data_IF_938503097974
#
_entry.id   IF_938503097974
#
_cell.length_a   1.000
_cell.length_b   1.000
_cell.length_c   1.000
_cell.angle_alpha   90.00
_cell.angle_beta   90.00
_cell.angle_gamma   90.00
#
_symmetry.space_group_name_H-M   'P 1'
#
loop_
_entity.id
_entity.type
_entity.pdbx_description
1 polymer ?
#
# COMPACT_ATOMS: atom_id res chain seq x y z
N UNK A 1 8.26 -6.01 15.45
CA UNK A 1 7.83 -7.11 14.05
C UNK A 1 8.45 -7.85 13.91
N UNK A 2 8.21 -8.98 13.90
CA UNK A 2 9.18 -10.46 13.38
C UNK A 2 9.79 -10.10 11.92
N UNK A 3 11.16 -11.21 12.59
CA UNK A 3 11.87 -11.23 11.30
C UNK A 3 11.63 -11.88 10.09
N UNK A 4 10.53 -12.80 10.47
CA UNK A 4 9.91 -13.22 9.38
C UNK A 4 8.91 -13.04 8.85
N UNK A 5 8.42 -12.15 9.34
CA UNK A 5 7.20 -10.94 8.79
C UNK A 5 7.75 -10.37 7.73
N UNK A 6 9.12 -9.29 8.36
CA UNK A 6 9.90 -8.85 7.04
C UNK A 6 10.50 -9.45 6.02
N UNK A 7 10.90 -10.29 6.13
CA UNK A 7 11.42 -11.09 5.09
C UNK A 7 10.47 -11.24 4.08
N UNK A 8 9.08 -12.15 4.47
CA UNK A 8 8.09 -12.17 3.65
C UNK A 8 7.89 -10.97 2.72
N UNK A 9 7.48 -9.71 3.34
CA UNK A 9 7.40 -8.31 2.85
C UNK A 9 8.32 -7.93 1.99
N UNK A 10 9.51 -8.11 2.43
CA UNK A 10 10.49 -8.25 0.88
C UNK A 10 10.42 -8.84 -0.13
N UNK A 11 10.28 -10.30 -0.01
CA UNK A 11 10.23 -11.49 -0.66
C UNK A 11 8.93 -10.40 -1.96
N UNK A 12 7.74 -10.27 -1.44
CA UNK A 12 6.70 -9.92 -1.53
C UNK A 12 6.98 -8.93 -2.88
N UNK A 13 7.53 -7.47 -2.24
CA UNK A 13 8.00 -6.41 -3.03
C UNK A 13 8.87 -6.76 -4.35
N UNK A 14 9.94 -7.41 -3.82
CA UNK A 14 11.06 -8.22 -4.86
C UNK A 14 9.99 -8.82 -5.99
N UNK A 15 9.60 -9.26 -5.67
CA UNK A 15 8.38 -10.08 -6.96
C UNK A 15 7.73 -9.62 -7.55
N UNK A 16 6.88 -8.33 -6.81
CA UNK A 16 6.05 -7.32 -7.14
C UNK A 16 6.25 -7.19 -8.66
N UNK A 17 7.78 -6.30 -7.76
CA UNK A 17 8.82 -5.54 -8.58
C UNK A 17 9.37 -5.85 -10.26
N UNK A 18 9.87 -7.33 -9.62
CA UNK A 18 10.09 -8.11 -10.88
C UNK A 18 8.87 -8.24 -12.23
N UNK A 19 8.09 -8.23 -11.50
CA UNK A 19 6.74 -8.73 -12.23
C UNK A 19 6.26 -7.41 -13.45
N UNK A 20 6.09 -6.76 -12.51
CA UNK A 20 6.31 -5.05 -12.95
C UNK A 20 7.10 -4.61 -14.09
N UNK A 21 8.29 -4.91 -14.06
CA UNK A 21 9.49 -4.68 -14.75
C UNK A 21 9.75 -5.37 -16.24
N UNK A 22 8.98 -6.82 -15.53
CA UNK A 22 9.15 -7.77 -17.17
C UNK A 22 7.89 -7.40 -18.05
N UNK A 23 7.05 -6.66 -17.36
CA UNK A 23 5.59 -6.19 -18.13
C UNK A 23 5.85 -5.10 -18.89
N UNK A 24 6.86 -3.90 -18.32
CA UNK A 24 7.18 -2.82 -18.79
C UNK A 24 7.98 -3.18 -19.61
N UNK A 25 9.40 -3.93 -19.35
CA UNK A 25 10.15 -4.38 -20.51
C UNK A 25 9.51 -5.09 -21.60
N UNK A 26 8.40 -5.71 -21.37
CA UNK A 26 7.63 -6.38 -23.29
C UNK A 26 7.05 -5.56 -23.58
N UNK A 27 6.04 -4.62 -22.86
CA UNK A 27 5.53 -3.44 -23.62
C UNK A 27 6.48 -2.21 -24.41
N UNK A 28 7.51 -2.07 -23.73
CA UNK A 28 8.34 -1.24 -24.40
C UNK A 28 9.00 -1.73 -25.75
N UNK A 29 9.42 -3.41 -25.95
CA UNK A 29 9.73 -3.85 -26.65
C UNK A 29 8.97 -3.99 -28.12
N UNK A 30 7.40 -4.54 -27.82
CA UNK A 30 6.77 -4.21 -28.24
C UNK A 30 6.51 -3.17 -29.30
N UNK A 31 6.30 -2.19 -28.54
CA UNK A 31 6.69 -0.61 -29.07
C UNK A 31 7.33 -0.20 -30.13
N UNK A 32 8.76 -0.94 -29.91
CA UNK A 32 10.12 -0.64 -30.77
C UNK A 32 9.51 -1.34 -31.96
N UNK A 33 9.21 -2.91 -31.75
CA UNK A 33 8.73 -3.16 -33.26
C UNK A 33 8.08 -2.86 -34.09
N UNK A 34 6.89 -2.14 -33.84
CA UNK A 34 5.66 -1.97 -34.45
C UNK A 34 6.87 -0.66 -35.38
N UNK A 35 7.44 0.28 -34.03
CA UNK A 35 8.00 1.63 -35.15
C UNK A 35 9.09 1.55 -35.73
N UNK A 36 9.18 0.33 -35.93
CA UNK A 36 11.25 -0.18 -36.15
C UNK A 36 11.31 1.12 -37.51
N UNK A 37 10.78 1.10 -38.10
CA UNK A 37 10.53 1.98 -39.69
C UNK A 37 11.08 3.34 -39.47
N UNK A 38 10.59 4.14 -38.95
CA UNK A 38 10.85 5.73 -38.42
C UNK A 38 11.75 6.02 -36.75
N UNK A 39 12.65 4.51 -36.75
CA UNK A 39 13.47 4.60 -35.31
C UNK A 39 15.02 4.75 -35.39
N UNK A 40 15.34 4.52 -36.63
CA UNK A 40 16.70 4.11 -36.95
C UNK A 40 17.25 5.47 -36.83
N UNK A 41 17.01 7.10 -37.52
CA UNK A 41 17.46 8.12 -36.67
C UNK A 41 17.59 8.67 -35.35
N UNK A 42 16.75 8.36 -34.70
CA UNK A 42 16.89 8.28 -33.22
C UNK A 42 17.51 7.05 -31.83
N UNK A 43 18.13 6.18 -32.72
CA UNK A 43 18.67 4.64 -32.28
C UNK A 43 19.26 5.48 -31.07
N UNK A 44 19.66 6.26 -31.06
CA UNK A 44 20.95 6.42 -29.68
C UNK A 44 20.14 7.16 -28.37
N UNK A 45 19.21 7.93 -28.33
CA UNK A 45 18.14 8.15 -27.87
C UNK A 45 17.15 7.34 -27.21
N UNK A 46 16.97 6.19 -28.28
CA UNK A 46 15.97 4.83 -27.28
C UNK A 46 17.13 4.14 -26.51
N UNK A 47 18.29 4.19 -26.82
CA UNK A 47 19.23 3.35 -26.17
C UNK A 47 19.81 4.25 -24.70
N UNK A 48 19.35 5.22 -24.56
CA UNK A 48 19.64 6.20 -23.57
C UNK A 48 18.20 6.00 -22.47
N UNK A 49 17.30 5.84 -23.36
CA UNK A 49 15.63 6.12 -22.64
C UNK A 49 15.73 4.22 -22.11
N UNK A 50 16.21 3.71 -22.99
CA UNK A 50 16.39 1.85 -22.14
C UNK A 50 17.19 1.99 -21.12
N UNK A 51 18.40 2.23 -20.59
CA UNK A 51 19.24 2.61 -19.76
C UNK A 51 18.61 3.08 -18.73
N UNK A 52 17.96 3.95 -18.89
CA UNK A 52 17.39 4.74 -17.68
C UNK A 52 15.67 4.02 -17.08
N UNK A 53 15.63 3.31 -17.64
CA UNK A 53 13.94 2.18 -17.57
C UNK A 53 14.70 1.06 -16.89
N UNK A 54 15.73 0.67 -17.31
CA UNK A 54 16.80 -0.76 -16.92
C UNK A 54 16.72 -0.16 -15.22
N UNK A 55 17.94 0.93 -15.36
CA UNK A 55 18.00 1.78 -13.97
C UNK A 55 16.94 1.16 -12.66
N UNK A 56 15.95 2.36 -13.07
CA UNK A 56 14.86 2.55 -12.51
C UNK A 56 14.24 1.86 -12.11
N UNK A 57 13.98 0.51 -12.82
CA UNK A 57 13.28 -0.90 -12.54
C UNK A 57 14.49 -1.75 -11.61
N UNK A 58 15.96 -1.42 -11.27
CA UNK A 58 16.74 -1.94 -10.90
C UNK A 58 16.61 -1.32 -9.00
N UNK A 59 16.15 0.33 -9.12
CA UNK A 59 16.47 1.01 -8.09
C UNK A 59 15.36 0.87 -7.68
N UNK A 60 13.70 0.62 -7.90
CA UNK A 60 12.75 0.18 -7.84
C UNK A 60 12.97 -1.36 -6.92
N UNK A 61 13.59 -2.39 -7.67
CA UNK A 61 13.48 -3.71 -6.82
C UNK A 61 14.41 -3.97 -6.13
N UNK A 62 15.90 -3.14 -5.67
CA UNK A 62 16.47 -3.50 -4.64
C UNK A 62 16.47 -2.37 -3.61
N UNK A 63 16.06 -1.16 -3.71
CA UNK A 63 16.23 -0.31 -2.66
C UNK A 63 14.83 -0.07 -2.31
N UNK A 64 13.71 0.44 -2.92
CA UNK A 64 12.79 0.26 -2.39
C UNK A 64 12.30 -0.51 -1.38
N UNK A 65 11.95 -1.64 -1.20
CA UNK A 65 11.43 -2.83 -0.27
C UNK A 65 12.07 -2.45 0.83
N UNK A 66 13.60 -2.48 1.28
CA UNK A 66 14.54 -2.29 2.40
C UNK A 66 13.45 -0.99 3.24
N UNK A 67 13.54 0.31 2.48
CA UNK A 67 13.38 1.15 2.98
C UNK A 67 11.79 1.56 3.50
N UNK A 68 10.95 0.96 2.77
CA UNK A 68 9.52 0.82 3.30
C UNK A 68 8.98 0.05 4.49
N UNK A 69 10.09 -1.15 4.73
CA UNK A 69 9.93 -1.86 5.50
C UNK A 69 10.37 -1.15 7.17
N UNK A 70 11.46 -0.43 7.13
CA UNK A 70 11.71 0.29 8.17
C UNK A 70 10.89 1.77 8.49
N UNK A 71 10.20 2.23 7.70
CA UNK A 71 8.83 3.61 7.50
C UNK A 71 7.71 3.02 8.09
N UNK A 72 7.28 1.73 7.46
CA UNK A 72 6.15 1.91 7.86
C UNK A 72 5.09 1.56 9.38
N UNK A 73 4.63 2.12 9.42
CA UNK A 73 4.17 1.47 11.05
C UNK A 73 2.69 1.84 11.15
N UNK A 74 1.87 1.42 12.05
CA UNK A 74 0.49 2.17 12.18
C UNK A 74 0.25 1.94 13.33
N UNK A 75 -0.31 2.56 14.29
CA UNK A 75 -0.90 2.79 15.91
C UNK A 75 -2.17 2.60 16.19
N UNK A 76 -2.87 2.41 16.19
CA UNK A 76 -4.88 2.46 16.26
C UNK A 76 -4.88 3.23 18.06
N UNK A 77 -5.64 4.01 18.42
CA UNK A 77 -6.08 4.29 19.43
C UNK A 77 -7.29 5.03 19.73
N UNK A 78 -7.89 4.68 20.73
CA UNK A 78 -9.74 5.20 21.14
C UNK A 78 -10.12 6.19 20.62
N UNK A 79 -8.87 7.27 20.00
CA UNK A 79 -9.01 8.80 19.27
C UNK A 79 -8.82 8.95 17.92
N UNK A 80 -7.85 8.00 17.55
CA UNK A 80 -7.39 7.86 15.93
C UNK A 80 -7.11 6.76 15.76
N UNK A 81 -6.56 6.41 14.26
CA UNK A 81 -5.72 5.40 13.56
C UNK A 81 -4.88 6.53 13.13
N UNK A 82 -3.23 5.60 13.60
CA UNK A 82 -1.92 6.49 13.03
C UNK A 82 -1.66 5.82 12.13
N UNK A 83 -0.91 6.06 10.76
CA UNK A 83 0.01 5.53 10.22
C UNK A 83 1.02 5.76 9.50
N UNK A 84 2.28 5.87 9.51
CA UNK A 84 3.46 6.34 8.86
C UNK A 84 4.25 5.40 7.59
N UNK A 85 4.37 6.15 6.60
CA UNK A 85 4.36 5.45 5.25
C UNK A 85 5.62 6.18 4.47
N UNK A 86 6.38 6.07 3.78
CA UNK A 86 6.83 6.95 2.74
C UNK A 86 8.65 6.22 2.69
N UNK A 87 8.98 6.85 1.68
CA UNK A 87 10.95 6.07 1.27
C UNK A 87 11.94 6.93 1.06
N UNK A 88 11.30 8.14 0.82
CA UNK A 88 12.71 9.42 0.88
C UNK A 88 11.52 10.51 1.53
N UNK A 89 10.51 11.00 1.67
CA UNK A 89 10.12 11.53 2.62
C UNK A 89 8.96 10.69 3.12
N UNK A 90 8.95 11.36 4.76
CA UNK A 90 8.27 10.50 5.34
C UNK A 90 6.82 11.17 5.84
N UNK A 91 5.73 10.69 5.66
CA UNK A 91 4.19 11.42 5.73
C UNK A 91 3.99 10.30 7.20
N UNK A 92 3.64 11.19 7.89
CA UNK A 92 2.64 10.51 8.97
C UNK A 92 1.26 11.20 8.94
N UNK A 93 0.22 10.45 8.86
CA UNK A 93 -1.46 9.97 8.56
C UNK A 93 -2.09 9.83 9.93
N UNK A 94 -2.90 10.98 10.58
CA UNK A 94 -3.60 10.81 11.68
C UNK A 94 -4.87 10.45 11.08
N UNK A 95 -5.91 9.58 11.03
CA UNK A 95 -7.30 9.46 10.57
C UNK A 95 -7.81 9.56 11.99
N UNK A 96 -9.15 10.60 12.51
CA UNK A 96 -9.74 10.30 13.41
C UNK A 96 -10.57 9.24 13.18
N UNK A 97 -10.91 8.53 14.15
CA UNK A 97 -12.30 7.36 14.27
C UNK A 97 -13.46 7.55 13.70
N UNK A 98 -13.99 9.41 14.43
CA UNK A 98 -14.89 9.88 13.90
C UNK A 98 -15.33 9.87 12.33
N UNK A 99 -14.35 9.56 11.59
CA UNK A 99 -13.96 10.31 10.19
C UNK A 99 -14.54 8.54 9.48
N UNK A 100 -14.20 8.26 9.90
CA UNK A 100 -13.91 6.52 9.86
C UNK A 100 -15.67 6.30 8.79
N UNK A 101 -15.56 5.82 7.55
CA UNK A 101 -17.07 4.95 7.37
C UNK A 101 -16.96 3.77 6.95
N UNK A 102 -15.99 3.63 6.60
CA UNK A 102 -15.75 1.77 5.86
C UNK A 102 -14.53 1.43 6.32
N UNK A 103 -14.17 0.25 6.33
CA UNK A 103 -12.98 -0.60 6.39
C UNK A 103 -12.97 -1.90 5.98
N UNK A 104 -11.88 -1.88 4.80
CA UNK A 104 -12.02 -3.37 3.37
C UNK A 104 -10.57 -3.52 3.83
N UNK A 105 -11.26 -5.27 3.74
CA UNK A 105 -9.64 -5.83 3.62
C UNK A 105 -9.60 -6.29 2.22
N UNK A 106 -8.62 -5.82 1.61
CA UNK A 106 -8.17 -6.63 0.12
C UNK A 106 -7.24 -7.42 0.18
N UNK A 107 -7.27 -8.69 -0.78
CA UNK A 107 -6.31 -9.72 -1.12
C UNK A 107 -6.26 -10.33 -2.57
N UNK A 108 -5.11 -9.84 -2.96
CA UNK A 108 -4.96 -10.19 -4.16
C UNK A 108 -4.08 -11.57 -4.71
N UNK A 109 -4.42 -12.22 -5.85
CA UNK A 109 -3.35 -13.58 -5.32
C UNK A 109 -2.13 -13.84 -4.93
N UNK A 110 -1.35 -12.32 -5.42
CA UNK A 110 0.31 -12.43 -5.27
C UNK A 110 0.08 -11.94 -3.39
N UNK A 111 -0.44 -11.48 -3.10
CA UNK A 111 -0.70 -10.78 -1.83
C UNK A 111 -0.75 -12.12 -0.52
N UNK A 112 -1.80 -13.00 -1.37
CA UNK A 112 -2.09 -14.31 -0.74
C UNK A 112 -1.20 -15.46 -0.21
N UNK A 113 -0.79 -15.30 -1.25
CA UNK A 113 0.37 -16.02 -1.54
C UNK A 113 1.35 -15.94 -0.68
N UNK A 114 1.69 -14.72 0.02
CA UNK A 114 2.47 -14.50 0.94
C UNK A 114 2.17 -14.25 2.36
N UNK A 115 0.75 -14.51 2.21
CA UNK A 115 -0.05 -14.25 3.54
C UNK A 115 -0.32 -12.37 3.89
N UNK A 116 -0.41 -12.03 3.42
CA UNK A 116 0.30 -10.58 3.48
C UNK A 116 -1.56 -10.05 2.43
N UNK A 117 -1.66 -8.78 3.41
CA UNK A 117 -3.47 -7.86 2.79
C UNK A 117 -2.97 -6.64 3.24
N UNK A 118 -4.39 -6.13 2.03
CA UNK A 118 -4.10 -4.57 2.44
C UNK A 118 -5.28 -3.82 3.11
N UNK A 119 -5.20 -3.35 4.08
CA UNK A 119 -6.44 -2.35 4.81
C UNK A 119 -6.75 -1.31 3.69
N UNK A 120 -8.08 -1.02 3.31
CA UNK A 120 -8.30 0.27 2.69
C UNK A 120 -9.57 0.65 3.72
N UNK A 121 -8.99 2.29 4.97
CA UNK A 121 -9.97 2.84 5.88
C UNK A 121 -10.22 3.68 4.42
N UNK A 122 -11.83 3.65 4.61
CA UNK A 122 -12.52 5.34 4.06
C UNK A 122 -12.86 5.48 4.34
N UNK A 123 -12.84 7.19 4.56
CA UNK A 123 -13.31 8.14 4.86
C UNK A 123 -14.25 9.10 4.29
N UNK A 124 -14.84 10.10 4.94
CA UNK A 124 -15.77 11.39 4.10
C UNK A 124 -15.14 11.89 3.11
N UNK A 125 -13.66 11.89 2.89
CA UNK A 125 -13.27 12.47 2.24
C UNK A 125 -12.08 11.82 1.00
N UNK A 126 -11.27 10.66 1.76
CA UNK A 126 -10.24 9.88 0.97
C UNK A 126 -10.57 8.38 1.48
N UNK A 127 -9.62 7.11 0.48
CA UNK A 127 -9.39 6.25 1.01
C UNK A 127 -7.80 6.03 1.38
N UNK A 128 -7.36 5.57 2.88
CA UNK A 128 -6.05 5.54 2.93
C UNK A 128 -5.72 4.11 2.92
N UNK A 129 -4.67 3.88 2.25
CA UNK A 129 -4.45 2.32 1.79
C UNK A 129 -3.02 2.02 2.76
N UNK A 130 -3.66 0.85 3.67
CA UNK A 130 -2.42 0.40 4.54
C UNK A 130 -1.66 -0.83 3.61
N UNK A 131 -0.72 -1.00 3.24
CA UNK A 131 -0.20 -1.98 2.66
C UNK A 131 0.72 -2.91 3.49
N UNK A 132 0.86 -4.42 2.91
CA UNK A 132 1.42 -5.13 3.15
C UNK A 132 1.31 -5.45 4.80
N UNK A 133 0.38 -5.40 5.02
CA UNK A 133 0.21 -6.04 6.42
C UNK A 133 -0.43 -7.55 6.07
N UNK A 134 0.23 -8.23 7.21
CA UNK A 134 -0.19 -9.63 7.92
C UNK A 134 -1.87 -9.92 7.97
N UNK A 135 -1.96 -10.96 7.54
CA UNK A 135 -3.83 -11.28 8.03
C UNK A 135 -3.81 -11.09 9.05
N UNK A 136 -3.30 -11.78 10.52
CA UNK A 136 -3.20 -11.46 11.93
C UNK A 136 -3.90 -9.84 12.08
N UNK A 137 -2.55 -9.04 11.58
CA UNK A 137 -2.61 -7.87 11.83
C UNK A 137 -4.00 -6.91 11.38
N UNK A 138 -4.10 -7.40 10.26
CA UNK A 138 -5.40 -6.54 9.41
C UNK A 138 -6.13 -7.06 10.43
N UNK A 139 -6.86 -8.63 10.87
CA UNK A 139 -7.90 -8.73 11.48
C UNK A 139 -7.50 -7.97 12.51
N UNK A 140 -6.73 -7.93 13.29
CA UNK A 140 -6.93 -6.83 14.78
C UNK A 140 -6.85 -5.49 14.53
N UNK A 141 -6.43 -4.72 13.17
CA UNK A 141 -6.90 -3.52 13.21
C UNK A 141 -8.78 -3.39 12.51
N UNK A 142 -9.31 -4.03 11.95
CA UNK A 142 -10.04 -4.63 11.77
C UNK A 142 -11.04 -4.45 12.76
N UNK A 143 -10.87 -5.21 13.80
CA UNK A 143 -11.65 -5.24 14.76
C UNK A 143 -11.60 -4.45 15.70
N UNK A 144 -9.93 -3.42 16.25
CA UNK A 144 -9.81 -2.43 17.14
C UNK A 144 -10.63 -1.06 16.13
N UNK A 145 -10.59 -1.27 15.21
CA UNK A 145 -11.50 0.11 14.59
C UNK A 145 -12.96 -0.44 14.75
N UNK A 146 -13.74 -1.63 14.40
CA UNK A 146 -15.25 -1.78 14.49
C UNK A 146 -15.58 -1.32 15.96
N UNK A 147 -14.93 -1.92 16.87
CA UNK A 147 -15.24 -2.10 18.36
C UNK A 147 -15.31 -0.64 19.24
N UNK A 148 -14.20 -0.25 18.72
CA UNK A 148 -14.05 1.53 19.10
C UNK A 148 -15.44 2.17 18.37
N UNK A 149 -16.01 1.61 16.94
CA UNK A 149 -17.33 2.51 16.51
C UNK A 149 -18.57 2.30 16.98
N UNK A 150 -18.07 0.98 17.29
CA UNK A 150 -19.53 0.15 18.18
C UNK A 150 -20.15 1.01 19.48
N UNK A 151 -18.59 0.86 20.37
CA UNK A 151 -19.03 1.64 21.16
C UNK A 151 -19.42 2.94 21.21
N UNK A 152 -18.72 3.63 19.99
CA UNK A 152 -19.41 5.43 20.31
C UNK A 152 -20.50 5.18 19.51
N UNK A 153 -21.36 4.37 18.96
CA UNK A 153 -22.20 3.90 18.58
C UNK A 153 -23.52 4.18 19.09
N UNK A 154 -23.30 3.33 20.40
CA UNK A 154 -24.09 2.63 21.79
C UNK A 154 -24.37 3.92 22.58
N UNK A 155 -23.08 4.61 22.43
CA UNK A 155 -22.80 5.63 23.60
C UNK A 155 -24.07 6.53 22.99
N UNK A 156 -23.76 7.25 21.92
CA UNK A 156 -24.55 8.17 21.27
C UNK A 156 -26.13 8.27 21.05
N UNK A 157 -26.57 6.83 21.04
CA UNK A 157 -27.80 6.47 21.01
C UNK A 157 -28.76 6.55 22.32
N UNK A 158 -27.71 5.93 23.82
CA UNK A 158 -27.78 6.27 25.09
C UNK A 158 -27.88 7.81 25.24
N UNK A 159 -27.26 8.95 24.74
CA UNK A 159 -28.00 9.99 25.06
C UNK A 159 -28.31 10.53 24.30
N UNK A 160 -28.82 10.61 23.11
CA UNK A 160 -30.05 10.55 22.59
C UNK A 160 -31.64 10.16 22.78
N UNK A 161 -31.49 9.46 23.46
CA UNK A 161 -32.33 8.34 24.45
C UNK A 161 -32.79 9.31 25.83
N UNK A 162 -31.71 9.90 26.54
CA UNK A 162 -31.57 10.45 27.70
C UNK A 162 -31.93 12.10 27.56
N UNK A 163 -31.28 12.60 26.76
CA UNK A 163 -31.49 13.89 26.86
C UNK A 163 -32.86 14.25 25.38
N UNK A 164 -33.45 13.35 25.01
CA UNK A 164 -35.17 13.99 24.37
C UNK A 164 -35.98 13.87 25.20
N UNK A 165 -35.79 13.72 26.76
CA UNK A 165 -36.72 13.44 27.71
C UNK A 165 -36.94 15.36 28.24
#
# INVERSE_FOLDING_TARGET
MDDKIKKKIIIYNIVSSIISSIISITVITILLLIFKKKIIDYIEIIKIGYILIVFNCLFKTFIEPFIQIKTRTYKISNKAAEYTHGVISISKTIIPITRIQQVTITNGPILNAFGLIEVDILTTTTTHKLKNITITQGDKIVKEITDILYDKSKIKVINEVYEGK
#
